data_IF_226608263220
#
_entry.id   IF_226608263220
#
_cell.length_a   1.000
_cell.length_b   1.000
_cell.length_c   1.000
_cell.angle_alpha   90.00
_cell.angle_beta   90.00
_cell.angle_gamma   90.00
#
_symmetry.space_group_name_H-M   'P 1'
#
loop_
_entity.id
_entity.type
_entity.pdbx_description
1 polymer ?
#
# COMPACT_ATOMS: atom_id res chain seq x y z
N UNK A 1 -9.95 32.27 7.41
CA UNK A 1 -10.89 32.88 7.39
C UNK A 1 -10.51 34.46 6.44
N UNK A 2 -11.00 34.36 5.32
CA UNK A 2 -10.30 35.87 4.43
C UNK A 2 -11.01 36.92 5.11
N UNK A 3 -9.72 38.15 5.19
CA UNK A 3 -10.10 39.08 5.93
C UNK A 3 -11.11 39.98 4.76
N UNK A 4 -11.30 39.80 3.60
CA UNK A 4 -12.28 40.29 3.02
C UNK A 4 -13.96 39.74 3.39
N UNK A 5 -14.09 38.46 3.92
CA UNK A 5 -14.98 38.18 4.14
C UNK A 5 -15.88 38.85 5.63
N UNK A 6 -14.63 39.30 6.49
CA UNK A 6 -14.77 40.01 7.28
C UNK A 6 -15.15 41.36 7.38
N UNK A 7 -14.57 41.89 6.43
CA UNK A 7 -14.88 43.33 6.20
C UNK A 7 -16.52 43.36 5.31
N UNK A 8 -16.75 42.66 4.68
CA UNK A 8 -18.32 42.36 4.01
C UNK A 8 -19.14 42.27 5.05
N UNK A 9 -19.36 41.09 6.11
CA UNK A 9 -19.84 40.89 7.71
C UNK A 9 -20.23 42.30 8.11
N UNK A 10 -18.99 43.11 8.60
CA UNK A 10 -18.62 44.08 8.39
C UNK A 10 -19.67 45.43 8.03
N UNK A 11 -19.37 45.57 7.07
CA UNK A 11 -20.16 46.12 6.06
C UNK A 11 -21.89 46.57 5.90
N UNK A 12 -22.08 44.81 5.77
CA UNK A 12 -23.62 44.82 6.29
C UNK A 12 -24.10 45.03 7.55
N UNK A 13 -23.28 44.73 8.24
CA UNK A 13 -23.93 44.89 9.88
C UNK A 13 -23.66 46.53 9.97
N UNK A 14 -23.17 47.39 9.69
CA UNK A 14 -23.05 49.02 9.31
C UNK A 14 -24.42 49.17 8.64
N UNK A 15 -24.39 48.72 7.72
CA UNK A 15 -25.57 49.09 6.13
C UNK A 15 -26.89 49.04 7.38
N UNK A 16 -27.07 47.58 7.94
CA UNK A 16 -28.05 47.31 8.90
C UNK A 16 -28.74 48.67 10.31
N UNK A 17 -27.66 48.65 11.02
CA UNK A 17 -27.50 49.81 11.49
C UNK A 17 -28.15 51.55 11.35
N UNK A 18 -27.22 51.73 10.34
CA UNK A 18 -27.61 52.90 9.78
C UNK A 18 -29.06 53.13 9.25
N UNK A 19 -29.66 51.64 8.68
CA UNK A 19 -31.09 51.66 8.49
C UNK A 19 -32.27 51.60 9.88
N UNK A 20 -31.46 51.23 10.97
CA UNK A 20 -32.33 51.03 11.86
C UNK A 20 -32.51 52.18 12.35
N UNK A 21 -31.15 52.68 12.75
CA UNK A 21 -31.25 54.43 13.11
C UNK A 21 -31.64 55.73 12.18
N UNK A 22 -32.25 54.98 11.30
CA UNK A 22 -33.16 55.76 9.84
C UNK A 22 -34.48 55.67 10.16
N UNK A 23 -34.83 54.66 11.00
CA UNK A 23 -36.31 54.21 10.73
C UNK A 23 -36.57 54.64 12.07
N UNK A 24 -35.39 54.68 12.90
CA UNK A 24 -36.60 55.17 14.51
C UNK A 24 -36.49 57.08 14.72
N UNK A 25 -35.98 57.87 13.67
CA UNK A 25 -35.30 58.73 13.54
C UNK A 25 -37.32 59.70 12.78
N UNK A 26 -37.82 58.62 12.03
CA UNK A 26 -39.26 58.88 11.19
C UNK A 26 -40.22 58.58 11.26
N UNK A 27 -40.13 57.14 12.29
CA UNK A 27 -41.50 56.05 12.86
C UNK A 27 -41.60 54.61 12.12
N UNK A 28 -42.17 53.95 12.71
CA UNK A 28 -42.13 52.60 12.21
C UNK A 28 -42.75 52.29 10.71
N UNK A 29 -42.43 52.23 10.12
CA UNK A 29 -42.91 52.25 8.71
C UNK A 29 -42.82 50.94 8.24
N UNK A 30 -44.24 50.11 8.66
CA UNK A 30 -44.62 48.89 8.08
C UNK A 30 -44.41 47.77 6.74
N UNK A 31 -43.83 47.14 6.91
CA UNK A 31 -43.23 46.40 5.95
C UNK A 31 -44.23 45.22 5.58
N UNK A 32 -44.24 44.40 4.51
CA UNK A 32 -44.87 43.52 4.01
C UNK A 32 -43.93 42.62 3.21
N UNK A 33 -43.65 41.49 4.34
CA UNK A 33 -42.41 40.03 3.61
C UNK A 33 -43.16 39.13 3.55
N UNK A 34 -42.88 38.77 2.05
CA UNK A 34 -43.60 37.74 1.55
C UNK A 34 -42.45 36.34 1.26
N UNK A 35 -43.00 35.65 1.59
CA UNK A 35 -41.63 34.70 1.76
C UNK A 35 -42.87 33.04 1.47
N UNK A 36 -42.77 32.14 0.20
CA UNK A 36 -42.62 30.87 -0.34
C UNK A 36 -44.40 30.83 -0.28
N UNK A 37 -45.26 32.29 -0.51
CA UNK A 37 -46.31 32.50 -0.05
C UNK A 37 -47.28 32.78 0.90
N UNK A 38 -46.08 32.94 2.21
CA UNK A 38 -47.01 33.20 3.29
C UNK A 38 -46.23 34.78 3.47
N UNK A 39 -47.42 35.82 3.86
CA UNK A 39 -47.24 37.23 3.89
C UNK A 39 -47.36 37.30 5.55
N UNK A 40 -46.47 38.10 6.08
CA UNK A 40 -46.12 38.47 6.88
C UNK A 40 -46.29 40.20 6.92
N UNK A 41 -47.11 40.77 7.97
CA UNK A 41 -46.93 42.24 7.91
C UNK A 41 -46.12 42.68 9.66
N UNK A 42 -44.96 42.91 9.39
CA UNK A 42 -44.39 43.48 10.55
C UNK A 42 -43.52 44.84 10.43
N UNK A 43 -42.62 45.75 11.12
CA UNK A 43 -42.39 46.92 10.91
C UNK A 43 -40.68 46.46 10.60
N UNK A 44 -40.84 47.91 9.61
CA UNK A 44 -38.78 47.57 9.22
C UNK A 44 -38.20 47.36 10.51
N UNK A 45 -37.87 47.33 11.57
CA UNK A 45 -36.45 47.40 12.20
C UNK A 45 -36.87 45.30 12.90
N UNK A 46 -37.98 44.80 12.70
CA UNK A 46 -38.48 43.25 12.81
C UNK A 46 -38.14 42.68 11.72
N UNK A 47 -38.45 43.20 10.86
CA UNK A 47 -38.02 42.26 9.27
C UNK A 47 -35.92 42.71 9.26
N UNK A 48 -35.55 43.75 9.79
CA UNK A 48 -34.52 43.72 9.30
C UNK A 48 -33.10 42.78 10.55
N UNK A 49 -33.90 42.61 11.65
CA UNK A 49 -33.77 41.56 12.35
C UNK A 49 -34.10 40.04 12.02
N UNK A 50 -34.61 40.34 11.75
CA UNK A 50 -35.26 38.61 10.86
C UNK A 50 -34.38 38.19 9.97
N UNK A 51 -33.75 39.36 9.16
CA UNK A 51 -32.98 38.68 8.07
C UNK A 51 -31.16 38.52 8.45
N UNK A 52 -31.21 39.41 9.23
CA UNK A 52 -29.91 39.27 10.13
C UNK A 52 -29.80 37.67 10.71
N UNK A 53 -30.83 37.75 11.64
CA UNK A 53 -30.90 36.29 12.33
C UNK A 53 -31.00 34.95 11.31
N UNK A 54 -31.49 35.11 10.17
CA UNK A 54 -31.43 34.00 9.11
C UNK A 54 -30.31 34.20 8.30
N UNK A 55 -29.54 35.17 8.33
CA UNK A 55 -28.51 35.23 7.36
C UNK A 55 -26.91 34.45 8.66
N UNK A 56 -27.50 34.78 9.73
CA UNK A 56 -26.09 34.08 10.69
C UNK A 56 -26.28 32.44 10.92
N UNK A 57 -27.80 32.27 11.13
CA UNK A 57 -28.14 31.11 11.20
C UNK A 57 -27.39 30.04 10.02
N UNK A 58 -28.08 30.62 9.06
CA UNK A 58 -27.26 30.07 7.67
C UNK A 58 -25.61 29.87 7.72
N UNK A 59 -24.88 30.90 7.82
CA UNK A 59 -23.60 31.16 8.31
C UNK A 59 -23.42 30.06 9.08
N UNK A 60 -23.89 30.00 10.34
CA UNK A 60 -23.42 28.80 11.01
C UNK A 60 -23.89 27.71 10.81
N UNK A 61 -24.69 27.35 9.90
CA UNK A 61 -25.21 25.81 9.12
C UNK A 61 -24.07 25.75 8.33
N UNK A 62 -23.86 26.36 7.41
CA UNK A 62 -22.27 26.43 6.38
C UNK A 62 -21.48 25.99 6.55
N UNK A 63 -21.06 26.86 7.91
CA UNK A 63 -20.08 26.45 8.88
C UNK A 63 -19.67 24.79 9.57
N UNK A 64 -20.83 24.51 10.25
CA UNK A 64 -21.08 23.06 11.07
C UNK A 64 -20.80 22.16 9.84
N UNK A 65 -21.48 22.26 8.73
CA UNK A 65 -21.25 21.09 7.56
C UNK A 65 -20.05 21.15 7.49
N UNK A 66 -19.06 22.05 7.03
CA UNK A 66 -17.76 21.91 6.74
C UNK A 66 -17.27 21.51 7.79
N UNK A 67 -17.78 21.53 9.19
CA UNK A 67 -16.53 20.93 10.00
C UNK A 67 -17.16 19.68 10.18
N UNK A 68 -18.18 19.16 9.83
CA UNK A 68 -19.11 17.80 9.66
C UNK A 68 -18.33 17.20 8.39
N UNK A 69 -17.77 17.45 7.33
CA UNK A 69 -17.08 17.28 6.07
C UNK A 69 -15.93 17.16 6.15
N UNK A 70 -15.53 17.79 7.52
CA UNK A 70 -13.63 17.84 7.83
C UNK A 70 -13.60 16.38 9.00
N UNK A 71 -14.06 16.37 9.83
CA UNK A 71 -13.59 15.30 10.83
C UNK A 71 -13.62 14.26 9.94
N UNK A 72 -14.03 13.42 9.22
CA UNK A 72 -13.94 11.94 8.32
C UNK A 72 -12.11 12.03 8.25
N UNK A 73 -11.41 13.44 7.48
CA UNK A 73 -10.49 13.39 6.82
C UNK A 73 -8.91 13.17 7.55
N UNK A 74 -9.93 13.78 8.70
CA UNK A 74 -8.65 13.57 10.15
C UNK A 74 -8.54 13.10 11.07
N UNK A 75 -9.48 12.14 11.04
CA UNK A 75 -9.62 10.84 11.65
C UNK A 75 -9.24 9.66 10.99
N UNK A 76 -9.17 9.68 9.32
CA UNK A 76 -8.43 8.72 8.51
C UNK A 76 -7.03 8.25 8.69
N UNK A 77 -6.92 9.90 8.58
CA UNK A 77 -4.96 10.26 8.75
C UNK A 77 -4.46 9.86 9.72
N UNK A 78 -5.08 9.72 11.00
CA UNK A 78 -4.68 9.16 12.07
C UNK A 78 -4.72 7.75 11.83
N UNK A 79 -5.54 7.18 11.59
CA UNK A 79 -5.81 5.62 11.81
C UNK A 79 -4.13 4.90 10.47
N UNK A 80 -4.69 6.40 9.59
CA UNK A 80 -3.74 5.32 8.31
C UNK A 80 -1.89 5.85 9.21
N UNK A 81 -1.88 6.42 9.76
CA UNK A 81 -0.18 6.72 10.79
C UNK A 81 -0.25 5.53 11.64
N UNK A 82 -1.61 4.97 12.39
CA UNK A 82 -1.58 4.08 13.24
C UNK A 82 -0.75 2.61 12.34
N UNK A 83 -1.59 2.22 11.41
CA UNK A 83 -1.58 1.50 10.19
C UNK A 83 0.00 0.98 9.88
N UNK A 84 0.13 2.58 9.48
CA UNK A 84 1.90 2.64 8.92
C UNK A 84 2.53 2.69 9.93
N UNK A 85 2.63 2.71 11.44
CA UNK A 85 3.69 2.36 12.14
C UNK A 85 3.15 0.64 12.84
N UNK A 86 2.38 0.32 13.06
CA UNK A 86 2.30 -1.38 13.28
C UNK A 86 2.68 -2.10 11.90
N UNK A 87 2.65 -1.36 10.83
CA UNK A 87 3.69 -2.45 9.36
C UNK A 87 4.89 -2.12 9.73
N UNK A 88 5.53 -1.33 9.96
CA UNK A 88 7.05 -1.00 9.91
C UNK A 88 7.32 -1.96 11.11
N UNK A 89 6.67 -1.63 13.19
CA UNK A 89 6.73 -2.58 13.68
C UNK A 89 7.03 -4.20 13.53
N UNK A 90 6.21 -4.44 12.38
CA UNK A 90 5.90 -5.71 11.61
C UNK A 90 7.30 -6.20 11.12
N UNK A 91 7.56 -5.57 10.26
CA UNK A 91 9.13 -5.80 9.32
C UNK A 91 9.89 -5.65 10.38
N UNK A 92 9.98 -4.56 11.51
CA UNK A 92 11.13 -4.40 12.25
C UNK A 92 11.06 -6.10 13.32
N UNK A 93 10.24 -6.34 13.68
CA UNK A 93 9.83 -7.73 13.98
C UNK A 93 10.43 -9.13 13.41
N UNK A 94 10.20 -8.90 12.43
CA UNK A 94 10.63 -10.18 11.20
C UNK A 94 11.88 -9.80 10.93
N UNK A 95 12.42 -8.30 11.17
CA UNK A 95 14.25 -8.29 10.58
C UNK A 95 15.00 -8.88 11.90
N UNK A 96 14.31 -9.14 12.80
CA UNK A 96 14.92 -9.47 13.96
C UNK A 96 14.41 -10.47 14.36
N UNK A 97 13.75 -11.52 13.52
CA UNK A 97 13.52 -13.29 13.19
C UNK A 97 12.21 -13.07 13.89
N UNK A 98 11.86 -12.53 14.81
CA UNK A 98 11.18 -12.83 15.37
C UNK A 98 9.37 -12.89 14.94
N UNK A 99 9.43 -13.97 14.10
CA UNK A 99 8.20 -13.73 13.00
C UNK A 99 6.81 -14.01 13.74
N UNK A 100 6.74 -14.48 15.02
CA UNK A 100 5.55 -14.71 16.09
C UNK A 100 4.68 -13.48 16.48
N UNK A 101 5.91 -12.09 16.67
CA UNK A 101 5.24 -11.26 16.90
C UNK A 101 5.02 -10.37 15.62
N UNK A 102 5.73 -10.33 14.72
CA UNK A 102 5.60 -10.06 13.25
C UNK A 102 3.91 -10.21 12.79
N UNK A 103 3.58 -11.18 12.99
CA UNK A 103 2.31 -12.11 12.28
C UNK A 103 1.54 -11.25 13.34
N UNK A 104 1.46 -11.86 14.68
CA UNK A 104 0.36 -10.64 15.58
C UNK A 104 0.21 -9.42 15.49
N UNK A 105 1.34 -8.20 14.88
CA UNK A 105 1.03 -7.08 14.20
C UNK A 105 0.52 -7.02 13.35
N UNK A 106 0.53 -8.03 12.39
CA UNK A 106 -0.24 -8.07 11.65
C UNK A 106 -1.73 -8.67 11.01
N UNK A 107 -2.03 -9.26 12.24
CA UNK A 107 -3.28 -10.26 12.08
C UNK A 107 -4.62 -9.22 12.28
N UNK A 108 -4.50 -8.39 12.76
CA UNK A 108 -6.02 -7.60 12.74
C UNK A 108 -5.78 -6.20 11.80
N UNK A 109 -4.69 -5.89 11.01
CA UNK A 109 -4.47 -4.74 10.38
C UNK A 109 -5.29 -5.31 8.99
N UNK A 110 -5.52 -3.92 9.10
CA UNK A 110 -7.04 -3.47 7.55
C UNK A 110 -6.46 -2.46 6.73
N UNK A 111 -5.68 -2.30 6.26
CA UNK A 111 -5.31 -1.38 6.02
C UNK A 111 -6.09 -0.50 4.33
N UNK A 112 -6.36 0.88 4.20
CA UNK A 112 -7.14 1.18 3.07
C UNK A 112 -6.24 1.78 2.20
N UNK A 113 -5.30 1.60 2.28
CA UNK A 113 -3.87 2.40 1.26
C UNK A 113 -3.53 0.53 0.55
N UNK A 114 -3.09 0.79 -0.10
CA UNK A 114 -3.18 -0.63 -1.25
C UNK A 114 -1.89 -0.99 -1.14
N UNK A 115 -1.07 0.02 -1.27
CA UNK A 115 0.48 -0.06 -0.93
C UNK A 115 0.62 -0.81 0.29
N UNK A 116 0.08 -0.05 1.38
CA UNK A 116 0.05 -0.72 2.89
C UNK A 116 -0.62 -2.81 3.10
N UNK A 117 -1.24 -2.20 2.39
CA UNK A 117 -1.91 -3.70 2.22
C UNK A 117 -1.31 -4.63 1.49
N UNK A 118 -0.96 -4.20 0.30
CA UNK A 118 0.16 -5.06 -0.28
C UNK A 118 1.81 -5.42 0.39
N UNK A 119 1.68 -4.45 1.42
CA UNK A 119 3.22 -4.76 2.29
C UNK A 119 2.84 -5.52 3.33
N UNK A 120 1.54 -5.48 4.11
CA UNK A 120 1.21 -5.94 4.81
C UNK A 120 0.92 -7.77 4.93
N UNK A 121 0.45 -7.81 3.40
CA UNK A 121 0.22 -9.32 2.90
C UNK A 121 1.45 -9.83 2.52
N UNK A 122 2.52 -9.17 2.06
CA UNK A 122 3.94 -9.87 1.76
C UNK A 122 4.79 -10.35 3.14
N UNK A 123 4.52 -9.32 3.73
CA UNK A 123 5.09 -9.53 5.25
C UNK A 123 4.58 -10.73 6.23
N UNK A 124 3.09 -10.30 5.97
CA UNK A 124 1.98 -12.18 6.17
C UNK A 124 2.47 -13.10 5.58
N UNK A 125 3.18 -13.24 4.68
CA UNK A 125 3.30 -14.51 3.75
C UNK A 125 4.69 -14.81 4.22
N UNK A 126 5.88 -13.73 4.50
CA UNK A 126 6.78 -14.33 4.94
C UNK A 126 7.38 -14.94 6.15
N UNK A 127 6.55 -13.94 7.33
CA UNK A 127 6.73 -14.67 8.77
C UNK A 127 5.97 -16.04 8.67
N UNK A 128 4.87 -16.19 8.02
CA UNK A 128 4.36 -17.76 8.33
C UNK A 128 5.05 -18.91 8.29
N UNK A 129 4.89 -19.75 9.04
CA UNK A 129 6.02 -21.09 9.85
C UNK A 129 5.46 -21.91 7.83
N UNK A 130 4.67 -21.72 7.33
CA UNK A 130 4.07 -22.32 6.17
C UNK A 130 2.81 -21.58 5.79
N UNK A 131 3.38 -20.17 4.60
CA UNK A 131 2.63 -19.79 3.63
C UNK A 131 1.60 -21.05 3.26
N UNK A 132 0.12 -21.03 3.21
CA UNK A 132 -0.43 -21.42 2.91
C UNK A 132 -0.64 -21.10 0.99
N UNK A 133 -0.53 -21.78 0.60
CA UNK A 133 -0.63 -21.58 -1.16
C UNK A 133 -1.47 -20.52 -1.72
N UNK A 134 -2.33 -19.31 -1.99
CA UNK A 134 -3.09 -18.72 -1.97
C UNK A 134 -3.37 -18.49 -3.65
N UNK A 135 -4.04 -19.09 -4.25
CA UNK A 135 -3.82 -18.60 -6.19
C UNK A 135 -4.93 -17.32 -5.97
N UNK A 136 -4.98 -16.73 -4.69
CA UNK A 136 -6.23 -15.32 -5.01
C UNK A 136 -4.75 -14.29 -4.69
N UNK A 137 -3.71 -14.81 -4.31
CA UNK A 137 -2.47 -14.01 -4.00
C UNK A 137 -1.78 -13.70 -5.46
N UNK A 138 -1.50 -14.76 -6.08
CA UNK A 138 -1.09 -14.44 -7.11
C UNK A 138 -1.60 -14.15 -8.59
N UNK A 139 -3.20 -14.03 -8.46
CA UNK A 139 -4.47 -13.48 -9.02
C UNK A 139 -3.94 -12.20 -9.25
N UNK A 140 -3.28 -11.42 -7.93
CA UNK A 140 -2.76 -10.10 -8.28
C UNK A 140 -1.89 -9.50 -8.62
N UNK A 141 -2.00 -9.07 -10.11
CA UNK A 141 -0.27 -8.81 -10.96
C UNK A 141 0.66 -7.89 -10.64
N UNK A 142 0.24 -7.19 -9.25
CA UNK A 142 0.91 -6.11 -8.54
C UNK A 142 2.15 -6.84 -7.62
N UNK A 143 0.82 -7.98 -6.92
CA UNK A 143 2.18 -9.23 -5.74
C UNK A 143 2.54 -10.41 -6.34
N UNK A 144 1.82 -10.67 -7.35
CA UNK A 144 2.17 -11.90 -8.23
C UNK A 144 3.84 -12.19 -8.38
N UNK A 145 4.62 -11.62 -8.70
CA UNK A 145 5.94 -11.67 -8.73
C UNK A 145 6.26 -11.74 -7.60
N UNK A 146 6.06 -11.33 -6.36
CA UNK A 146 6.96 -11.59 -4.93
C UNK A 146 6.34 -12.31 -3.88
N UNK A 147 4.53 -12.53 -4.31
CA UNK A 147 4.21 -13.51 -3.87
C UNK A 147 4.76 -15.21 -4.29
N UNK A 148 4.69 -15.31 -5.52
CA UNK A 148 5.26 -16.20 -6.18
C UNK A 148 6.76 -16.95 -5.50
N UNK A 149 7.68 -15.91 -5.47
CA UNK A 149 9.18 -15.55 -5.07
C UNK A 149 8.65 -16.12 -3.60
N UNK A 150 8.23 -15.86 -2.50
CA UNK A 150 7.84 -16.03 -1.36
C UNK A 150 7.80 -17.60 -1.27
N UNK A 151 6.78 -18.09 -2.24
CA UNK A 151 6.01 -19.58 -1.87
C UNK A 151 7.70 -20.46 -2.68
N UNK A 152 7.99 -19.53 -3.64
CA UNK A 152 9.15 -20.75 -4.40
C UNK A 152 10.27 -21.00 -3.50
N UNK A 153 10.69 -19.91 -2.62
CA UNK A 153 11.37 -20.29 -1.34
C UNK A 153 11.13 -21.60 -0.45
N UNK A 154 9.80 -20.89 0.04
CA UNK A 154 9.45 -22.18 1.05
C UNK A 154 9.33 -23.56 0.00
N UNK A 155 9.13 -23.74 -0.92
CA UNK A 155 9.04 -25.04 -1.34
C UNK A 155 10.43 -25.48 -1.89
N UNK A 156 11.58 -24.41 -2.13
CA UNK A 156 12.62 -24.64 -2.32
C UNK A 156 13.18 -25.60 -1.06
N UNK A 157 12.97 -24.89 -0.22
CA UNK A 157 13.84 -25.38 1.28
C UNK A 157 12.89 -26.50 1.35
N UNK A 158 12.02 -27.05 1.05
CA UNK A 158 11.43 -28.20 1.14
C UNK A 158 12.01 -29.45 0.30
N UNK A 159 12.83 -28.85 -0.74
CA UNK A 159 13.42 -29.93 -1.47
C UNK A 159 12.35 -29.88 -2.91
N UNK A 160 10.79 -29.05 -2.81
CA UNK A 160 10.49 -29.77 -3.41
C UNK A 160 10.51 -28.54 -5.09
N UNK A 161 11.35 -29.52 -5.69
CA UNK A 161 11.85 -28.62 -7.29
C UNK A 161 10.59 -28.22 -7.94
N UNK A 162 9.92 -29.37 -8.17
CA UNK A 162 8.54 -29.31 -9.68
C UNK A 162 7.97 -27.80 -9.00
N UNK A 163 7.56 -27.41 -7.65
CA UNK A 163 6.23 -26.43 -7.58
C UNK A 163 7.67 -25.43 -7.41
N UNK A 164 8.70 -25.22 -6.86
CA UNK A 164 9.90 -24.38 -7.05
C UNK A 164 9.72 -23.92 -8.75
N UNK A 165 9.95 -24.53 -9.56
CA UNK A 165 9.75 -24.45 -10.51
C UNK A 165 8.73 -23.79 -11.19
N UNK A 166 7.57 -24.00 -11.11
CA UNK A 166 6.03 -23.40 -11.29
C UNK A 166 5.80 -22.24 -10.91
N UNK A 167 6.07 -22.33 -9.43
CA UNK A 167 5.98 -20.82 -8.70
C UNK A 167 6.93 -19.60 -9.47
N UNK A 168 8.05 -20.21 -9.81
CA UNK A 168 9.36 -19.30 -10.35
C UNK A 168 8.86 -18.97 -11.78
N UNK A 169 8.51 -19.57 -12.40
CA UNK A 169 7.97 -19.35 -13.71
C UNK A 169 7.01 -18.58 -13.73
N UNK A 170 5.73 -18.63 -12.84
CA UNK A 170 4.54 -17.50 -12.91
C UNK A 170 5.32 -16.18 -12.27
N UNK A 171 6.11 -16.28 -11.28
CA UNK A 171 6.70 -15.27 -10.60
C UNK A 171 7.36 -14.21 -11.88
N UNK A 172 7.99 -14.70 -13.01
CA UNK A 172 8.33 -14.37 -14.18
C UNK A 172 7.90 -13.51 -15.10
N UNK A 173 6.80 -14.31 -15.54
CA UNK A 173 5.68 -13.77 -16.18
C UNK A 173 5.09 -12.32 -15.44
N UNK A 174 5.56 -11.79 -14.44
CA UNK A 174 4.85 -10.76 -13.99
C UNK A 174 6.68 -9.54 -13.83
N UNK A 175 7.68 -10.73 -13.47
CA UNK A 175 8.78 -9.97 -13.51
C UNK A 175 10.05 -10.52 -14.02
N UNK A 176 10.10 -10.68 -15.32
CA UNK A 176 10.93 -11.85 -16.37
C UNK A 176 12.70 -11.53 -15.92
N UNK A 177 12.63 -10.23 -15.59
CA UNK A 177 14.53 -9.93 -15.31
C UNK A 177 14.47 -9.81 -13.51
N UNK A 178 13.73 -10.47 -12.79
CA UNK A 178 13.63 -10.30 -11.50
C UNK A 178 15.05 -11.67 -11.22
N UNK A 179 16.18 -11.07 -10.81
CA UNK A 179 17.29 -12.10 -10.07
C UNK A 179 16.96 -13.08 -9.01
N UNK A 180 16.51 -12.69 -8.76
CA UNK A 180 15.67 -14.07 -7.46
C UNK A 180 14.66 -14.99 -8.51
N UNK A 181 14.18 -14.37 -8.94
CA UNK A 181 12.92 -15.57 -9.53
C UNK A 181 13.93 -16.40 -10.51
N UNK A 182 14.41 -15.29 -11.45
CA UNK A 182 15.29 -16.04 -12.19
C UNK A 182 16.84 -17.38 -11.80
N UNK A 183 17.09 -17.11 -10.78
CA UNK A 183 18.17 -17.97 -10.04
C UNK A 183 17.42 -18.93 -9.37
N UNK A 184 16.18 -18.75 -8.80
CA UNK A 184 15.56 -19.93 -8.45
C UNK A 184 14.99 -21.03 -9.58
N UNK A 185 14.43 -20.47 -10.69
CA UNK A 185 14.34 -21.26 -11.50
C UNK A 185 15.37 -22.14 -12.66
N UNK A 186 16.46 -21.38 -11.95
CA UNK A 186 17.53 -22.41 -12.84
C UNK A 186 17.82 -23.01 -12.02
N UNK A 187 18.02 -23.23 -10.66
CA UNK A 187 17.98 -24.01 -9.11
C UNK A 187 17.14 -25.20 -9.43
N UNK A 188 16.32 -24.78 -9.57
CA UNK A 188 14.92 -25.91 -9.80
C UNK A 188 14.56 -26.41 -10.82
N UNK A 189 15.25 -25.91 -12.04
CA UNK A 189 15.95 -26.57 -13.66
C UNK A 189 17.02 -27.89 -13.13
N UNK A 190 17.98 -27.24 -12.67
CA UNK A 190 19.30 -28.01 -12.50
C UNK A 190 18.78 -29.01 -11.36
N UNK A 191 18.15 -29.20 -10.61
CA UNK A 191 17.89 -30.36 -9.25
C UNK A 191 16.92 -31.34 -10.46
N UNK A 192 16.05 -30.82 -11.27
CA UNK A 192 15.02 -31.74 -11.92
C UNK A 192 16.05 -31.92 -13.17
N UNK A 193 17.32 -31.90 -13.39
CA UNK A 193 18.11 -32.08 -14.83
C UNK A 193 16.89 -31.83 -16.10
N UNK A 194 16.34 -30.89 -15.71
CA UNK A 194 15.79 -30.79 -17.19
C UNK A 194 17.05 -29.53 -18.14
N UNK A 195 17.13 -30.07 -19.28
CA UNK A 195 17.91 -29.43 -20.53
C UNK A 195 17.78 -27.99 -20.35
N UNK A 196 15.98 -27.58 -20.37
CA UNK A 196 16.10 -25.94 -20.32
C UNK A 196 16.37 -25.15 -19.06
N UNK A 197 17.79 -25.52 -18.33
CA UNK A 197 18.58 -24.85 -17.08
C UNK A 197 19.47 -23.86 -18.38
N UNK A 198 20.33 -24.98 -19.50
CA UNK A 198 20.92 -24.48 -20.23
C UNK A 198 20.43 -23.33 -21.20
N UNK A 199 19.19 -23.16 -21.74
CA UNK A 199 18.77 -22.04 -22.35
C UNK A 199 18.79 -20.61 -21.30
N UNK A 200 18.62 -20.99 -19.72
CA UNK A 200 18.80 -19.83 -18.70
C UNK A 200 19.96 -19.14 -18.46
N UNK A 201 21.17 -19.87 -18.91
CA UNK A 201 22.65 -19.05 -18.93
C UNK A 201 22.79 -18.13 -19.55
N UNK A 202 22.22 -17.49 -20.41
CA UNK A 202 22.47 -16.19 -21.60
C UNK A 202 22.03 -14.84 -20.73
N UNK A 203 20.79 -15.45 -20.12
CA UNK A 203 19.81 -14.26 -19.39
C UNK A 203 20.61 -14.11 -17.96
N UNK A 204 21.21 -15.30 -17.40
CA UNK A 204 21.56 -14.95 -15.86
C UNK A 204 23.18 -14.39 -15.72
N UNK A 205 23.95 -14.49 -17.69
CA UNK A 205 25.05 -13.99 -17.42
C UNK A 205 25.33 -12.52 -16.83
N UNK A 206 24.29 -11.37 -17.11
CA UNK A 206 25.00 -10.25 -16.53
C UNK A 206 24.60 -9.96 -15.05
N UNK A 207 23.69 -11.05 -14.26
CA UNK A 207 24.06 -11.20 -12.95
C UNK A 207 25.09 -11.82 -12.32
N UNK A 208 25.54 -13.01 -12.98
CA UNK A 208 26.33 -13.54 -12.66
C UNK A 208 28.04 -12.88 -12.84
N UNK A 209 28.05 -12.34 -13.38
CA UNK A 209 29.25 -11.96 -13.93
C UNK A 209 30.48 -13.35 -15.03
N UNK A 210 31.06 -12.38 -15.59
CA UNK A 210 31.87 -13.48 -16.55
C UNK A 210 32.56 -14.69 -16.09
N UNK A 211 33.48 -14.54 -15.26
CA UNK A 211 34.07 -15.63 -14.69
C UNK A 211 33.02 -16.78 -14.17
N UNK A 212 31.63 -16.44 -13.22
CA UNK A 212 31.10 -17.35 -12.64
C UNK A 212 30.03 -18.21 -13.53
N UNK A 213 29.67 -16.91 -15.09
CA UNK A 213 29.19 -17.50 -16.13
C UNK A 213 30.02 -18.71 -16.96
N UNK A 214 31.00 -18.71 -17.23
CA UNK A 214 32.06 -19.40 -17.88
C UNK A 214 31.95 -20.59 -16.92
N UNK A 215 32.08 -20.65 -15.27
CA UNK A 215 32.09 -21.87 -14.93
C UNK A 215 30.86 -23.18 -14.92
N UNK A 216 29.38 -22.05 -15.19
CA UNK A 216 28.50 -22.65 -15.10
C UNK A 216 28.18 -23.58 -16.39
N UNK A 217 28.54 -22.70 -17.55
CA UNK A 217 28.26 -23.35 -18.96
C UNK A 217 29.30 -24.51 -18.87
N UNK A 218 31.02 -24.30 -18.44
CA UNK A 218 31.30 -26.11 -18.37
C UNK A 218 30.82 -26.88 -17.88
N UNK A 219 29.89 -26.83 -16.57
CA UNK A 219 29.50 -27.74 -15.91
C UNK A 219 27.87 -28.16 -16.54
N UNK A 220 27.59 -27.17 -17.21
CA UNK A 220 26.18 -27.70 -17.76
C UNK A 220 26.26 -28.15 -18.84
N UNK A 221 26.81 -27.89 -19.62
CA UNK A 221 27.10 -28.55 -21.62
C UNK A 221 28.70 -29.08 -21.15
N UNK A 222 29.46 -29.75 -20.44
CA UNK A 222 30.50 -31.10 -19.91
C UNK A 222 29.78 -31.80 -20.32
N UNK A 223 30.84 -32.57 -20.80
CA UNK A 223 31.08 -34.27 -21.25
C UNK A 223 29.92 -35.08 -19.86
N UNK A 224 30.40 -34.42 -18.91
CA UNK A 224 29.52 -35.07 -17.31
C UNK A 224 27.92 -34.45 -16.64
N UNK A 225 27.79 -33.19 -17.20
CA UNK A 225 27.12 -32.62 -17.08
C UNK A 225 25.33 -32.78 -16.25
N UNK A 226 25.27 -34.03 -17.20
CA UNK A 226 24.07 -34.42 -16.63
C UNK A 226 23.59 -36.26 -16.34
N UNK A 227 24.91 -36.38 -16.09
CA UNK A 227 25.34 -38.03 -16.20
C UNK A 227 25.82 -38.48 -14.48
N UNK A 228 26.32 -37.46 -13.76
CA UNK A 228 26.65 -37.74 -12.72
C UNK A 228 26.08 -37.02 -11.61
N UNK A 229 24.79 -37.75 -11.14
CA UNK A 229 24.05 -37.11 -10.05
C UNK A 229 25.10 -36.12 -8.93
N UNK A 230 24.75 -34.68 -8.77
CA UNK A 230 25.99 -34.09 -7.67
C UNK A 230 25.71 -34.46 -6.49
N UNK A 231 26.59 -35.27 -5.75
CA UNK A 231 26.35 -35.38 -4.30
C UNK A 231 26.15 -34.27 -4.07
N UNK A 232 25.70 -34.27 -2.62
CA UNK A 232 25.22 -33.47 -1.69
C UNK A 232 26.95 -33.20 -1.20
N UNK A 233 27.76 -33.71 -1.08
CA UNK A 233 29.02 -33.28 -1.04
C UNK A 233 29.58 -33.17 -1.77
N UNK A 234 29.66 -32.39 -2.68
CA UNK A 234 30.22 -32.11 -4.26
C UNK A 234 29.86 -30.74 -3.94
N UNK A 235 31.60 -30.42 -4.09
CA UNK A 235 32.09 -28.53 -3.97
C UNK A 235 30.97 -27.92 -4.67
N UNK A 236 30.20 -28.72 -5.71
CA UNK A 236 29.20 -27.95 -6.65
C UNK A 236 28.10 -27.73 -5.84
N UNK A 237 27.81 -28.09 -5.05
CA UNK A 237 26.34 -27.88 -4.31
C UNK A 237 26.80 -27.32 -3.28
N UNK A 238 28.15 -27.57 -2.76
CA UNK A 238 28.43 -25.86 -1.26
C UNK A 238 28.54 -24.86 -2.18
N UNK A 239 28.70 -24.48 -3.06
CA UNK A 239 29.38 -23.74 -3.87
C UNK A 239 28.17 -23.16 -4.41
N UNK A 240 26.98 -23.63 -4.85
CA UNK A 240 25.68 -23.41 -5.13
C UNK A 240 24.93 -22.94 -4.08
N UNK A 241 24.88 -23.54 -3.16
CA UNK A 241 24.39 -23.54 -1.45
C UNK A 241 24.36 -21.73 -0.71
N UNK A 242 25.75 -21.59 -0.84
CA UNK A 242 26.40 -20.83 -0.84
C UNK A 242 26.09 -19.31 -1.49
N UNK A 243 25.69 -19.43 -2.80
CA UNK A 243 25.45 -18.46 -3.49
C UNK A 243 24.36 -18.09 -3.43
N UNK A 244 23.29 -18.73 -2.63
CA UNK A 244 21.95 -18.58 -2.90
C UNK A 244 21.33 -18.50 -1.52
N UNK A 245 21.94 -17.52 -0.97
CA UNK A 245 20.59 -17.39 0.68
C UNK A 245 19.24 -17.65 0.90
N UNK A 246 19.08 -18.78 1.16
CA UNK A 246 17.71 -18.82 1.19
C UNK A 246 17.24 -19.11 2.56
N UNK A 247 18.15 -18.09 3.58
CA UNK A 247 18.09 -17.95 4.74
C UNK A 247 18.22 -17.00 5.58
N UNK A 248 19.25 -16.31 5.24
CA UNK A 248 19.88 -14.78 5.67
C UNK A 248 20.17 -14.07 4.90
N UNK A 249 20.19 -13.58 4.12
CA UNK A 249 21.29 -12.21 3.22
C UNK A 249 20.16 -11.63 3.11
N UNK A 250 19.24 -11.82 3.04
CA UNK A 250 17.77 -11.27 2.11
C UNK A 250 17.19 -9.32 2.94
N UNK A 251 18.39 -9.12 3.70
CA UNK A 251 18.38 -7.73 4.66
C UNK A 251 19.49 -7.09 3.92
N UNK A 252 19.48 -6.18 3.44
CA UNK A 252 20.30 -4.88 3.07
C UNK A 252 20.26 -3.98 4.40
N UNK A 253 20.94 -3.83 4.73
CA UNK A 253 21.05 -3.33 6.02
C UNK A 253 21.65 -1.91 5.42
#
# INVERSE_FOLDING_TARGET
MNTVLRALILFILLAVLALLLGTVAQGPLPVVVQVAGLTIQTTAPIAVIGVLAAFMLAFYLGRLTGWMLRLPRSWFRRKQAEVSARVADAYAAASMGNATLAQQLLTDLKPEDPALADLATILALQTSPLPAFSEKTLANPRLAALTALTYARVTAAAANWEETLRLATIGRQHAPQNAYLLTLQFKALVNLNNPDASELLPTLKPLLGTARHKLLVQIIQGPTALTARPTLDSAWVRAFQQWLPTGSDIFPA
#
